data_IF_560092393423
#
_entry.id   IF_560092393423
#
_cell.length_a   1.000
_cell.length_b   1.000
_cell.length_c   1.000
_cell.angle_alpha   90.00
_cell.angle_beta   90.00
_cell.angle_gamma   90.00
#
_symmetry.space_group_name_H-M   'P 1'
#
loop_
_entity.id
_entity.type
_entity.pdbx_description
1 polymer ?
#
# COMPACT_ATOMS: atom_id res chain seq x y z
N UNK A 1 -103.79 16.10 64.38
CA UNK A 1 -104.70 15.45 63.46
C UNK A 1 -103.20 15.82 62.39
N UNK A 2 -102.64 14.56 61.91
CA UNK A 2 -103.10 14.25 60.71
C UNK A 2 -102.02 14.95 59.14
N UNK A 3 -101.53 14.34 58.72
CA UNK A 3 -101.05 13.10 57.99
C UNK A 3 -99.03 12.95 57.59
N UNK A 4 -98.74 11.51 58.17
CA UNK A 4 -97.46 11.13 57.25
C UNK A 4 -97.75 11.32 55.81
N UNK A 5 -96.75 11.77 55.14
CA UNK A 5 -96.47 11.79 53.79
C UNK A 5 -95.07 10.73 53.08
N UNK A 6 -95.22 10.04 53.12
CA UNK A 6 -94.31 8.92 53.02
C UNK A 6 -94.05 8.65 51.28
N UNK A 7 -93.06 10.06 50.50
CA UNK A 7 -93.22 9.32 48.80
C UNK A 7 -91.50 9.30 48.35
N UNK A 8 -91.00 8.03 48.47
CA UNK A 8 -90.20 7.36 47.29
C UNK A 8 -89.33 8.31 46.79
N UNK A 9 -87.81 7.98 46.97
CA UNK A 9 -87.18 8.45 45.79
C UNK A 9 -86.48 7.72 45.67
N UNK A 10 -87.40 7.33 44.03
CA UNK A 10 -86.60 6.37 42.60
C UNK A 10 -85.18 7.26 42.50
N UNK A 11 -84.23 6.27 43.16
CA UNK A 11 -82.94 6.22 42.84
C UNK A 11 -82.62 5.53 41.13
N UNK A 12 -82.96 6.54 40.50
CA UNK A 12 -82.50 6.06 39.30
C UNK A 12 -81.07 5.69 38.97
N UNK A 13 -80.66 4.31 39.18
CA UNK A 13 -79.45 4.05 39.14
C UNK A 13 -78.25 4.34 37.95
N UNK A 14 -78.79 5.19 37.26
CA UNK A 14 -78.30 5.27 36.19
C UNK A 14 -76.41 4.57 35.75
N UNK A 15 -77.07 3.34 35.58
CA UNK A 15 -75.64 2.39 35.25
C UNK A 15 -74.79 3.06 33.48
N UNK A 16 -73.76 4.23 34.34
CA UNK A 16 -73.00 4.39 33.23
C UNK A 16 -72.44 3.40 33.34
N UNK A 17 -72.17 2.16 32.06
CA UNK A 17 -71.54 1.01 31.87
C UNK A 17 -70.68 2.62 30.92
N UNK A 18 -69.40 2.77 31.32
CA UNK A 18 -68.08 3.29 30.56
C UNK A 18 -68.46 2.79 29.02
N UNK A 19 -68.89 3.16 28.19
CA UNK A 19 -68.14 1.98 26.81
C UNK A 19 -66.53 2.43 27.12
N UNK A 20 -65.87 1.21 27.03
CA UNK A 20 -64.37 1.57 26.87
C UNK A 20 -64.66 1.60 25.38
N UNK A 21 -64.56 2.61 24.68
CA UNK A 21 -64.29 2.65 23.65
C UNK A 21 -62.89 1.89 23.14
N UNK A 22 -62.75 1.17 22.75
CA UNK A 22 -61.59 0.14 22.50
C UNK A 22 -61.28 1.03 21.00
N UNK A 23 -60.51 2.11 21.38
CA UNK A 23 -59.79 2.50 19.70
C UNK A 23 -59.62 1.01 18.75
N UNK A 24 -59.76 1.23 17.91
CA UNK A 24 -59.43 0.31 17.01
C UNK A 24 -57.70 0.33 16.95
N UNK A 25 -57.00 -0.75 16.79
CA UNK A 25 -55.60 -0.94 16.96
C UNK A 25 -55.35 0.18 15.32
N UNK A 26 -54.63 0.88 15.59
CA UNK A 26 -54.44 1.62 14.38
C UNK A 26 -52.76 1.17 14.03
N UNK A 27 -52.57 1.49 12.55
CA UNK A 27 -50.80 1.19 12.66
C UNK A 27 -50.28 2.07 13.24
N UNK A 28 -48.77 1.86 13.03
CA UNK A 28 -47.75 2.53 13.81
C UNK A 28 -47.81 4.00 12.77
N UNK A 29 -46.93 5.20 13.79
CA UNK A 29 -46.59 6.51 12.90
C UNK A 29 -45.34 5.74 12.32
N UNK A 30 -45.09 7.00 10.97
CA UNK A 30 -43.82 6.07 10.82
C UNK A 30 -42.61 6.37 11.77
N UNK A 31 -41.66 5.67 11.45
CA UNK A 31 -40.07 6.35 12.05
C UNK A 31 -39.80 7.36 11.23
N UNK A 32 -38.63 8.12 11.78
CA UNK A 32 -38.03 8.77 11.87
C UNK A 32 -36.25 9.21 12.20
N UNK A 33 -35.92 9.84 10.92
CA UNK A 33 -34.44 10.14 11.41
C UNK A 33 -33.66 9.02 11.16
N UNK A 34 -34.16 8.31 9.93
CA UNK A 34 -33.66 7.15 9.80
C UNK A 34 -31.80 8.14 8.67
N UNK A 35 -30.95 7.33 8.98
CA UNK A 35 -29.66 7.38 8.72
C UNK A 35 -28.75 6.11 7.94
N UNK A 36 -28.21 6.45 6.60
CA UNK A 36 -27.69 5.53 6.29
C UNK A 36 -25.81 6.00 6.23
N UNK A 37 -25.01 5.02 6.86
CA UNK A 37 -23.98 5.58 6.76
C UNK A 37 -22.48 4.04 6.51
N UNK A 38 -21.73 4.34 5.54
CA UNK A 38 -20.87 3.42 4.85
C UNK A 38 -19.62 3.27 6.25
N UNK A 39 -19.22 1.90 6.14
CA UNK A 39 -18.84 1.55 7.23
C UNK A 39 -17.15 1.00 7.04
N UNK A 40 -17.62 0.29 5.43
CA UNK A 40 -16.58 -0.53 4.88
C UNK A 40 -17.29 -0.62 2.98
N UNK A 41 -16.19 -1.41 2.20
CA UNK A 41 -15.98 -1.41 0.60
C UNK A 41 -17.59 -2.57 0.70
N UNK A 42 -18.32 -2.93 2.18
CA UNK A 42 -19.09 -4.25 1.53
C UNK A 42 -20.30 -4.02 3.38
N UNK A 43 -19.99 -2.72 3.63
CA UNK A 43 -20.84 -2.54 4.82
C UNK A 43 -21.55 -0.92 5.23
N UNK A 44 -22.64 -1.39 5.28
CA UNK A 44 -23.75 -0.19 5.74
C UNK A 44 -24.21 -0.19 6.81
N UNK A 45 -24.48 0.73 7.83
CA UNK A 45 -25.24 1.27 9.16
C UNK A 45 -25.98 2.14 9.14
N UNK A 46 -26.93 1.36 9.49
CA UNK A 46 -28.59 2.20 9.33
C UNK A 46 -28.70 2.45 11.30
N UNK A 47 -29.65 3.86 11.47
CA UNK A 47 -30.00 3.64 12.61
C UNK A 47 -31.15 5.09 12.05
N UNK A 48 -32.05 4.81 13.42
CA UNK A 48 -33.48 5.56 13.04
C UNK A 48 -34.14 5.48 14.53
N UNK A 49 -34.86 6.57 14.48
CA UNK A 49 -35.95 6.64 15.53
C UNK A 49 -37.27 6.27 15.72
N UNK A 50 -37.48 5.49 16.39
CA UNK A 50 -39.05 5.07 16.77
C UNK A 50 -40.08 6.54 16.78
N UNK A 51 -41.34 5.83 16.21
CA UNK A 51 -42.24 7.06 16.11
C UNK A 51 -42.61 8.26 17.54
N UNK A 52 -42.62 9.30 17.47
CA UNK A 52 -43.10 10.02 18.18
C UNK A 52 -44.01 10.31 18.58
N UNK A 53 -44.67 10.14 19.93
CA UNK A 53 -46.37 9.68 20.67
C UNK A 53 -46.77 7.95 20.18
N UNK A 54 -45.33 7.24 19.69
CA UNK A 54 -45.84 6.41 20.47
C UNK A 54 -45.93 5.48 22.19
N UNK A 55 -47.41 5.56 22.73
CA UNK A 55 -47.07 4.73 23.78
C UNK A 55 -45.97 4.10 23.77
N UNK A 56 -45.02 3.74 24.88
CA UNK A 56 -44.11 2.44 24.08
C UNK A 56 -44.41 1.20 24.08
N UNK A 57 -46.32 0.88 23.90
CA UNK A 57 -46.77 -0.58 24.08
C UNK A 57 -47.24 -1.06 22.93
N UNK A 58 -47.13 -0.11 21.94
CA UNK A 58 -47.58 -0.76 20.42
C UNK A 58 -46.93 -0.78 18.97
N UNK A 59 -45.35 -0.60 19.09
CA UNK A 59 -44.28 -0.87 18.19
C UNK A 59 -43.86 -2.53 18.81
N UNK A 60 -43.94 -3.32 17.68
CA UNK A 60 -43.58 -4.69 18.18
C UNK A 60 -42.42 -5.10 17.16
N UNK A 61 -41.91 -4.11 16.19
CA UNK A 61 -41.02 -4.25 15.09
C UNK A 61 -40.75 -3.49 14.12
N UNK A 62 -40.13 -3.57 13.40
CA UNK A 62 -39.95 -3.00 11.91
C UNK A 62 -39.22 -3.55 10.90
N UNK A 63 -40.23 -3.33 9.68
CA UNK A 63 -39.59 -3.57 8.48
C UNK A 63 -38.49 -2.70 7.60
N UNK A 64 -37.55 -3.00 7.09
CA UNK A 64 -36.33 -2.33 6.60
C UNK A 64 -36.13 -3.23 5.12
N UNK A 65 -36.91 -2.26 3.81
CA UNK A 65 -36.85 -2.11 2.50
C UNK A 65 -35.67 -1.77 1.76
N UNK A 66 -34.81 -2.14 0.90
CA UNK A 66 -33.70 -1.32 0.16
C UNK A 66 -33.74 -1.64 -0.89
N UNK A 67 -33.63 -0.50 -1.68
CA UNK A 67 -32.99 0.29 -3.14
C UNK A 67 -31.54 -0.05 -3.89
N UNK A 68 -31.10 -0.94 -4.48
CA UNK A 68 -30.24 -1.26 -4.81
C UNK A 68 -29.86 -0.81 -6.25
N UNK A 69 -28.57 0.26 -6.07
CA UNK A 69 -28.26 1.03 -6.66
C UNK A 69 -28.97 2.97 -6.82
N UNK A 70 -30.08 2.65 -6.30
CA UNK A 70 -30.63 4.05 -5.94
C UNK A 70 -31.58 4.19 -7.09
N UNK A 71 -31.89 3.60 -7.95
CA UNK A 71 -32.88 3.55 -8.80
C UNK A 71 -34.36 3.84 -8.20
N UNK A 72 -34.91 3.82 -7.47
CA UNK A 72 -36.27 3.56 -7.11
C UNK A 72 -36.97 2.76 -6.62
N UNK A 73 -36.65 1.45 -6.73
CA UNK A 73 -37.01 -0.22 -6.67
C UNK A 73 -36.43 -0.68 -5.30
N UNK A 74 -37.83 -0.50 -4.50
CA UNK A 74 -37.02 -1.34 -3.16
C UNK A 74 -37.64 -2.71 -3.22
N UNK A 75 -36.86 -3.22 -2.37
CA UNK A 75 -37.10 -4.81 -2.07
C UNK A 75 -37.30 -4.84 -0.35
N UNK A 76 -37.64 -5.68 -0.26
CA UNK A 76 -37.61 -6.21 1.59
C UNK A 76 -36.41 -6.86 1.98
N UNK A 77 -35.49 -5.88 2.40
CA UNK A 77 -34.30 -5.67 3.30
C UNK A 77 -34.61 -7.12 4.61
N UNK A 78 -35.01 -6.25 5.31
CA UNK A 78 -35.66 -7.64 6.30
C UNK A 78 -37.26 -7.44 6.67
N UNK A 79 -37.26 -8.55 7.07
CA UNK A 79 -39.23 -8.11 6.95
C UNK A 79 -39.54 -8.06 8.69
N UNK A 80 -38.69 -7.82 9.77
CA UNK A 80 -39.06 -7.78 10.96
C UNK A 80 -37.66 -7.92 11.82
N UNK A 81 -37.85 -6.57 12.03
CA UNK A 81 -36.38 -6.64 13.82
C UNK A 81 -37.30 -5.59 15.08
N UNK A 82 -36.66 -6.11 16.14
CA UNK A 82 -37.26 -4.83 17.18
C UNK A 82 -35.79 -3.77 17.49
N UNK A 83 -34.90 -3.86 17.09
CA UNK A 83 -33.47 -2.70 17.11
C UNK A 83 -34.08 -1.52 16.61
N UNK A 84 -34.01 -0.50 16.60
CA UNK A 84 -33.63 0.46 15.72
C UNK A 84 -32.50 0.95 15.32
N UNK A 85 -31.44 -0.21 14.99
CA UNK A 85 -30.45 0.30 14.31
C UNK A 85 -30.31 -1.34 13.01
N UNK A 86 -29.10 -1.30 12.20
CA UNK A 86 -29.22 -2.70 11.02
C UNK A 86 -27.72 -2.04 10.71
N UNK A 87 -27.25 -3.41 10.54
CA UNK A 87 -25.71 -3.83 10.08
C UNK A 87 -26.31 -4.35 8.58
N UNK A 88 -26.34 -3.64 7.13
CA UNK A 88 -26.44 -4.57 5.93
C UNK A 88 -25.08 -4.67 5.88
N UNK A 89 -24.51 -6.12 5.21
CA UNK A 89 -23.07 -6.54 5.08
C UNK A 89 -23.53 -7.30 3.69
N UNK A 90 -22.14 -7.52 3.51
CA UNK A 90 -22.18 -8.17 1.97
C UNK A 90 -22.59 -7.64 0.92
N UNK A 91 -22.39 -6.38 0.96
CA UNK A 91 -22.69 -5.51 -0.04
C UNK A 91 -21.92 -5.28 -1.04
N UNK A 92 -21.73 -4.70 -2.34
CA UNK A 92 -21.05 -4.51 -3.63
C UNK A 92 -20.28 -2.98 -3.48
N UNK A 93 -19.33 -3.13 -3.68
CA UNK A 93 -18.35 -1.85 -3.46
C UNK A 93 -18.45 -0.80 -4.60
N UNK A 94 -18.50 0.31 -3.96
CA UNK A 94 -18.70 1.81 -4.75
C UNK A 94 -20.59 2.22 -4.84
N UNK A 95 -21.38 1.06 -4.79
CA UNK A 95 -22.68 0.88 -5.15
C UNK A 95 -23.50 1.48 -4.07
N UNK A 96 -24.57 2.43 -4.42
CA UNK A 96 -25.20 3.28 -3.77
C UNK A 96 -26.42 2.21 -3.45
N UNK A 97 -26.93 2.50 -1.61
CA UNK A 97 -28.11 1.89 -1.66
C UNK A 97 -29.01 3.01 -0.67
N UNK A 98 -30.08 2.93 -1.09
CA UNK A 98 -31.20 3.81 -0.64
C UNK A 98 -31.89 2.85 0.60
N UNK A 99 -32.43 3.24 1.51
CA UNK A 99 -33.00 2.41 2.66
C UNK A 99 -34.43 3.37 3.02
N UNK A 100 -35.40 2.26 3.36
CA UNK A 100 -36.59 3.19 4.19
C UNK A 100 -37.25 1.81 5.35
N UNK A 101 -37.47 2.70 6.52
CA UNK A 101 -38.17 1.69 7.51
C UNK A 101 -39.65 2.16 7.57
N UNK A 102 -39.96 0.86 7.67
CA UNK A 102 -41.58 0.90 8.26
C UNK A 102 -41.53 -0.01 9.81
N UNK A 103 -42.40 1.39 10.97
CA UNK A 103 -43.28 0.49 12.00
C UNK A 103 -43.78 -0.76 11.85
N UNK A 104 -43.88 -1.44 12.85
CA UNK A 104 -45.03 -2.66 12.33
C UNK A 104 -45.80 -3.01 14.36
N UNK A 105 -46.90 -3.08 14.29
CA UNK A 105 -47.71 -3.78 15.27
C UNK A 105 -48.64 -4.56 14.48
N UNK A 106 -49.59 -4.83 16.02
CA UNK A 106 -50.67 -5.87 15.64
C UNK A 106 -51.66 -5.67 14.66
N UNK A 107 -51.55 -4.44 13.96
CA UNK A 107 -52.54 -3.68 13.44
C UNK A 107 -51.98 -3.52 12.09
N UNK A 108 -50.92 -3.69 11.61
CA UNK A 108 -49.67 -3.83 10.49
C UNK A 108 -48.94 -3.16 10.20
N UNK A 109 -48.95 -2.51 8.91
CA UNK A 109 -47.24 -1.44 8.81
C UNK A 109 -47.33 -0.31 8.54
N UNK A 110 -47.13 0.49 9.14
CA UNK A 110 -46.74 2.26 9.06
C UNK A 110 -46.64 2.42 7.16
N UNK A 111 -46.91 4.43 7.16
CA UNK A 111 -45.74 4.49 6.29
C UNK A 111 -44.43 4.72 6.36
N UNK A 112 -43.89 4.66 5.44
CA UNK A 112 -42.30 4.87 5.18
C UNK A 112 -41.88 5.81 6.37
N UNK A 113 -40.56 5.54 6.47
CA UNK A 113 -39.48 7.00 7.10
C UNK A 113 -39.43 7.61 5.84
N UNK A 114 -38.40 8.36 6.27
CA UNK A 114 -37.66 8.92 5.51
C UNK A 114 -36.76 8.25 4.47
N UNK A 115 -36.42 8.37 3.21
CA UNK A 115 -35.60 7.36 2.27
C UNK A 115 -34.04 8.06 3.01
N UNK A 116 -32.80 7.28 2.64
CA UNK A 116 -31.96 7.39 3.31
C UNK A 116 -31.11 6.76 2.23
N UNK A 117 -29.91 7.54 2.16
CA UNK A 117 -28.98 6.58 0.73
C UNK A 117 -27.16 7.12 1.77
N UNK A 118 -26.98 5.37 1.26
CA UNK A 118 -25.25 5.12 1.46
C UNK A 118 -24.69 4.54 0.34
N UNK A 119 -23.36 5.26 0.01
CA UNK A 119 -22.69 4.41 -0.95
C UNK A 119 -21.68 3.90 -0.48
N UNK A 120 -21.43 2.43 -0.34
CA UNK A 120 -19.74 1.61 -0.25
C UNK A 120 -18.70 2.30 -0.76
N UNK A 121 -17.90 1.93 0.97
CA UNK A 121 -16.20 2.73 0.34
C UNK A 121 -15.66 1.48 -1.08
N UNK A 122 -15.21 2.66 -2.20
CA UNK A 122 -14.43 1.61 -3.30
C UNK A 122 -12.91 2.10 -3.38
N UNK A 123 -12.55 1.63 -4.12
CA UNK A 123 -11.19 1.65 -4.80
C UNK A 123 -10.72 3.16 -5.23
N UNK A 124 -10.11 3.97 -5.25
CA UNK A 124 -9.89 5.50 -5.99
C UNK A 124 -9.95 5.32 -7.77
N UNK A 125 -10.96 5.92 -8.25
CA UNK A 125 -10.35 6.48 -9.65
C UNK A 125 -9.01 6.57 -9.88
N UNK A 126 -8.70 6.36 -11.44
CA UNK A 126 -6.58 6.68 -11.44
C UNK A 126 -6.37 8.27 -11.37
N UNK A 127 -5.95 8.22 -10.90
CA UNK A 127 -4.42 9.58 -11.17
C UNK A 127 -4.79 10.30 -12.28
N UNK A 128 -4.78 11.60 -12.58
CA UNK A 128 -4.91 12.13 -13.62
C UNK A 128 -3.85 12.89 -14.12
N UNK A 129 -3.70 13.53 -15.30
CA UNK A 129 -2.83 14.58 -15.51
C UNK A 129 -1.21 14.34 -15.06
N UNK A 130 -1.17 13.07 -14.97
CA UNK A 130 0.71 12.72 -15.22
C UNK A 130 1.36 13.16 -16.36
N UNK A 131 2.89 14.22 -15.65
CA UNK A 131 3.56 15.06 -16.13
C UNK A 131 4.68 14.37 -16.11
N UNK A 132 6.08 14.07 -16.46
CA UNK A 132 6.78 13.81 -16.42
C UNK A 132 7.96 15.11 -17.23
N UNK A 133 9.14 15.38 -16.65
CA UNK A 133 9.90 16.43 -16.86
C UNK A 133 11.33 16.19 -16.28
N UNK A 134 12.45 16.11 -17.28
CA UNK A 134 13.81 16.35 -16.61
C UNK A 134 13.67 17.12 -15.72
N UNK A 135 14.59 16.48 -14.78
CA UNK A 135 15.61 18.01 -13.97
C UNK A 135 17.20 17.36 -14.27
N UNK A 136 17.33 16.19 -14.46
CA UNK A 136 18.54 16.54 -15.01
C UNK A 136 19.14 15.34 -15.70
N UNK A 137 20.12 15.30 -16.33
CA UNK A 137 20.49 13.83 -17.11
C UNK A 137 20.48 12.60 -16.40
N UNK A 138 19.94 12.66 -15.10
CA UNK A 138 19.90 11.07 -14.48
C UNK A 138 18.71 11.18 -13.83
N UNK A 139 17.86 12.01 -13.64
CA UNK A 139 16.53 12.63 -12.60
C UNK A 139 15.59 12.98 -13.57
N UNK A 140 14.11 12.13 -13.55
CA UNK A 140 13.13 12.98 -14.25
C UNK A 140 11.89 12.97 -12.24
N UNK A 141 10.93 14.17 -12.64
CA UNK A 141 10.23 14.33 -11.81
C UNK A 141 8.97 13.96 -12.46
N UNK A 142 8.59 13.64 -11.81
CA UNK A 142 6.55 13.21 -12.15
C UNK A 142 6.00 13.81 -11.40
N UNK A 143 5.05 14.48 -11.96
CA UNK A 143 3.89 15.26 -11.28
C UNK A 143 2.31 14.81 -11.56
N UNK A 144 1.41 14.92 -10.88
CA UNK A 144 -0.31 14.77 -11.36
C UNK A 144 -1.03 15.26 -10.38
N UNK A 145 -2.16 14.89 -10.99
CA UNK A 145 -3.61 15.22 -10.18
C UNK A 145 -4.21 14.46 -9.37
N UNK A 146 -4.36 14.45 -7.81
CA UNK A 146 -5.30 13.52 -7.04
C UNK A 146 -6.85 12.44 -8.19
N UNK A 147 -6.80 11.35 -8.02
CA UNK A 147 -8.10 11.05 -8.15
C UNK A 147 -9.32 11.49 -8.10
N UNK A 148 -10.09 11.89 -9.09
CA UNK A 148 -11.46 12.72 -9.40
C UNK A 148 -12.50 12.01 -8.17
N UNK A 149 -12.32 10.72 -7.93
CA UNK A 149 -13.00 10.05 -7.31
C UNK A 149 -12.29 9.22 -5.99
N UNK A 150 -12.50 9.17 -4.44
CA UNK A 150 -11.45 8.82 -3.52
C UNK A 150 -11.59 7.29 -3.38
N UNK A 151 -13.24 6.93 -3.98
CA UNK A 151 -13.59 5.99 -3.33
C UNK A 151 -14.35 6.06 -1.63
N UNK A 152 -14.73 6.93 -1.06
CA UNK A 152 -15.52 7.66 -0.18
C UNK A 152 -14.09 7.56 1.22
N UNK A 153 -13.01 7.54 0.67
CA UNK A 153 -12.18 7.04 1.58
C UNK A 153 -10.96 7.97 1.04
N UNK A 154 -10.16 8.60 2.10
CA UNK A 154 -8.71 9.26 1.78
C UNK A 154 -7.40 8.94 1.08
N UNK A 155 -6.86 9.10 0.06
CA UNK A 155 -5.86 8.76 -0.46
C UNK A 155 -4.78 8.55 0.91
N UNK A 156 -4.13 7.37 0.46
CA UNK A 156 -3.18 7.05 1.56
C UNK A 156 -1.52 7.01 0.71
N UNK A 157 -1.83 6.60 -0.69
CA UNK A 157 -0.28 7.06 -1.24
C UNK A 157 -0.57 6.88 -3.00
N UNK A 158 0.38 6.50 -3.49
CA UNK A 158 0.69 6.10 -4.87
C UNK A 158 1.52 5.02 -5.11
N UNK A 159 1.15 4.04 -6.27
CA UNK A 159 2.26 2.94 -6.87
C UNK A 159 2.48 3.63 -8.21
N UNK A 160 3.36 3.06 -8.16
CA UNK A 160 4.43 4.14 -9.60
C UNK A 160 5.18 2.79 -10.00
N UNK A 161 5.01 2.83 -11.70
CA UNK A 161 5.28 1.95 -12.50
C UNK A 161 6.51 2.67 -13.91
N UNK A 162 7.38 2.26 -14.03
CA UNK A 162 8.39 3.06 -14.68
C UNK A 162 8.38 1.50 -16.01
N UNK A 163 8.50 2.04 -17.24
CA UNK A 163 8.85 0.58 -18.55
C UNK A 163 7.91 -0.70 -17.98
N UNK A 164 6.59 -0.55 -17.25
CA UNK A 164 5.66 -1.98 -16.96
C UNK A 164 6.11 -2.19 -15.85
N UNK A 165 7.30 -2.11 -15.23
CA UNK A 165 8.08 -2.34 -14.02
C UNK A 165 7.42 -1.70 -12.81
N UNK A 166 6.95 -2.09 -11.61
CA UNK A 166 6.99 -1.72 -10.56
C UNK A 166 8.09 -0.93 -9.80
N UNK A 167 8.30 0.35 -9.68
CA UNK A 167 9.16 0.74 -8.59
C UNK A 167 8.95 1.51 -7.45
N UNK A 168 7.69 1.93 -7.25
CA UNK A 168 7.24 2.26 -5.83
C UNK A 168 5.96 1.35 -5.85
N UNK A 169 5.90 0.58 -4.73
CA UNK A 169 4.49 -0.13 -4.26
C UNK A 169 3.87 0.83 -3.73
N UNK A 170 3.92 1.45 -2.49
CA UNK A 170 3.23 3.05 -2.15
C UNK A 170 4.37 4.01 -1.66
N UNK A 171 3.48 5.49 -1.92
CA UNK A 171 4.52 6.33 -1.39
C UNK A 171 4.56 6.68 -0.15
N UNK A 172 3.15 5.79 0.35
CA UNK A 172 2.82 6.19 1.82
C UNK A 172 2.48 7.89 2.50
N UNK A 173 2.38 8.55 1.56
CA UNK A 173 1.23 9.88 1.66
C UNK A 173 0.89 10.58 0.48
N UNK A 174 -0.28 11.47 0.31
CA UNK A 174 -0.91 12.29 -0.34
C UNK A 174 -0.40 13.47 -1.20
N UNK A 175 1.31 13.11 -1.17
CA UNK A 175 1.79 13.86 -2.42
C UNK A 175 1.74 13.62 -3.54
N UNK A 176 1.39 14.66 -4.99
CA UNK A 176 0.97 14.62 -5.85
C UNK A 176 2.62 14.23 -7.15
N UNK A 177 4.01 14.24 -6.33
CA UNK A 177 4.91 14.35 -7.36
C UNK A 177 6.11 13.45 -6.45
N UNK A 178 6.87 12.56 -7.59
CA UNK A 178 7.54 12.08 -6.93
C UNK A 178 8.80 12.12 -8.13
N UNK A 179 10.35 12.02 -7.59
CA UNK A 179 11.62 12.34 -8.53
C UNK A 179 12.35 10.82 -8.27
N UNK A 180 12.30 10.30 -10.11
CA UNK A 180 12.88 9.11 -10.01
C UNK A 180 14.17 9.65 -10.74
N UNK A 181 15.65 8.95 -9.72
CA UNK A 181 17.04 9.62 -9.35
C UNK A 181 17.62 7.81 -10.08
N UNK A 182 18.91 8.07 -10.66
CA UNK A 182 19.91 6.94 -11.14
C UNK A 182 19.38 6.74 -12.60
N UNK A 183 18.84 7.21 -13.19
CA UNK A 183 17.77 7.19 -14.45
C UNK A 183 19.20 7.79 -15.75
N UNK A 184 19.70 6.55 -16.65
CA UNK A 184 20.44 7.03 -17.89
C UNK A 184 20.16 8.38 -18.63
N UNK A 185 20.97 9.08 -19.10
CA UNK A 185 20.91 10.16 -19.95
C UNK A 185 20.78 9.94 -21.42
N UNK A 186 19.85 10.58 -21.66
CA UNK A 186 18.61 10.73 -23.21
C UNK A 186 17.91 9.31 -22.99
N UNK A 187 17.60 8.53 -22.46
CA UNK A 187 16.95 7.54 -22.12
C UNK A 187 15.24 7.74 -22.07
N UNK A 188 14.34 7.18 -22.76
CA UNK A 188 13.09 7.26 -22.72
C UNK A 188 12.72 6.54 -21.66
N UNK A 189 11.66 7.31 -20.69
CA UNK A 189 10.94 6.29 -19.80
C UNK A 189 9.69 6.61 -19.76
N UNK A 190 8.60 5.68 -20.07
CA UNK A 190 7.40 5.28 -19.57
C UNK A 190 7.03 5.05 -18.45
N UNK A 191 5.84 6.30 -17.71
CA UNK A 191 5.31 6.09 -16.04
C UNK A 191 4.10 5.95 -16.70
N UNK A 192 3.53 5.22 -15.10
CA UNK A 192 2.14 5.08 -15.59
C UNK A 192 1.96 5.01 -13.50
N UNK A 193 0.93 5.88 -13.13
CA UNK A 193 0.89 5.97 -11.14
C UNK A 193 -0.78 5.23 -11.09
N UNK A 194 -0.86 4.94 -10.34
CA UNK A 194 -2.01 4.35 -9.18
C UNK A 194 -2.46 4.63 -8.46
N UNK A 195 -3.35 5.45 -7.47
CA UNK A 195 -3.67 5.48 -6.28
C UNK A 195 -4.13 4.55 -5.17
N UNK A 196 -3.76 4.74 -4.24
CA UNK A 196 -4.42 3.83 -2.77
C UNK A 196 -5.09 4.86 -2.19
N UNK A 197 -6.04 3.71 -1.47
CA UNK A 197 -6.89 4.21 -0.66
C UNK A 197 -6.46 2.98 0.82
N UNK A 198 -7.42 3.19 1.89
CA UNK A 198 -7.97 1.64 2.85
C UNK A 198 -8.72 0.74 1.82
N UNK A 199 -9.23 0.65 0.98
CA UNK A 199 -10.06 -0.43 0.72
C UNK A 199 -8.81 -1.04 -0.99
N UNK A 200 -8.34 -0.10 -1.38
CA UNK A 200 -7.24 -0.76 -2.44
C UNK A 200 -6.77 0.09 -3.22
N UNK A 201 -5.80 -0.85 -4.81
CA UNK A 201 -5.16 -0.02 -5.64
C UNK A 201 -6.36 0.34 -6.59
N UNK A 202 -6.30 1.85 -7.40
CA UNK A 202 -6.69 2.25 -8.65
C UNK A 202 -6.42 1.26 -9.75
N UNK A 203 -6.99 1.76 -10.71
CA UNK A 203 -6.54 1.33 -11.77
C UNK A 203 -5.27 2.29 -12.24
N UNK A 204 -4.22 2.39 -13.09
CA UNK A 204 -2.90 2.87 -13.36
C UNK A 204 -3.85 4.41 -14.70
N UNK A 205 -3.21 5.27 -13.87
CA UNK A 205 -3.38 6.77 -15.51
C UNK A 205 -2.86 6.06 -16.78
N UNK A 206 -2.93 7.17 -17.98
CA UNK A 206 -2.52 7.15 -18.78
C UNK A 206 -1.11 6.87 -18.52
N UNK A 207 0.18 6.86 -20.07
CA UNK A 207 0.97 6.48 -19.61
C UNK A 207 1.63 8.22 -19.83
N UNK A 208 2.91 8.19 -19.33
CA UNK A 208 3.31 9.98 -19.61
C UNK A 208 4.91 9.43 -19.53
N UNK A 209 5.37 10.23 -20.91
CA UNK A 209 6.93 9.80 -21.09
C UNK A 209 7.71 10.91 -21.05
N UNK A 210 9.14 10.65 -20.94
CA UNK A 210 10.07 11.66 -20.85
C UNK A 210 11.37 10.82 -21.18
N UNK A 211 11.88 11.89 -21.83
CA UNK A 211 13.77 11.58 -22.28
C UNK A 211 14.30 12.60 -20.46
N UNK A 212 15.39 12.03 -20.39
CA UNK A 212 16.61 12.96 -19.22
C UNK A 212 17.02 13.46 -19.99
N UNK A 213 17.46 14.67 -19.83
CA UNK A 213 18.02 16.04 -20.73
C UNK A 213 19.55 16.09 -20.17
N UNK A 214 20.67 16.51 -21.34
CA UNK A 214 21.77 16.61 -21.10
C UNK A 214 21.76 18.05 -20.54
N UNK A 215 22.53 18.21 -19.60
CA UNK A 215 22.52 19.71 -19.09
C UNK A 215 22.13 20.74 -20.08
N UNK A 216 21.45 21.94 -20.24
CA UNK A 216 21.70 22.50 -21.10
C UNK A 216 21.72 23.99 -19.68
N UNK A 217 23.58 23.90 -19.48
CA UNK A 217 23.91 25.12 -18.75
C UNK A 217 24.96 25.17 -19.66
N UNK A 218 25.58 26.25 -20.45
CA UNK A 218 26.30 26.90 -21.30
C UNK A 218 27.72 26.00 -21.73
N UNK A 219 27.88 25.27 -22.32
CA UNK A 219 28.88 24.50 -22.72
C UNK A 219 28.03 23.42 -24.09
N UNK A 220 28.74 23.89 -25.46
CA UNK A 220 28.78 23.74 -26.56
C UNK A 220 28.70 21.43 -26.71
N UNK A 221 28.17 21.18 -27.84
CA UNK A 221 27.38 19.81 -28.14
C UNK A 221 28.92 19.27 -28.00
N UNK A 222 30.07 18.51 -27.69
CA UNK A 222 31.28 17.70 -27.89
C UNK A 222 31.18 16.40 -27.10
N UNK A 223 30.45 16.20 -25.94
CA UNK A 223 31.22 15.74 -24.20
C UNK A 223 31.30 14.91 -24.26
N UNK A 224 32.18 13.88 -24.47
CA UNK A 224 32.67 12.53 -23.87
C UNK A 224 32.48 12.68 -22.44
N UNK A 225 32.65 13.90 -21.59
CA UNK A 225 32.96 13.96 -20.55
C UNK A 225 31.16 13.22 -19.72
N UNK A 226 30.42 13.18 -20.19
CA UNK A 226 29.03 12.63 -19.41
C UNK A 226 29.01 11.09 -19.76
N UNK A 227 29.66 10.67 -20.31
CA UNK A 227 30.19 9.41 -20.58
C UNK A 227 31.05 8.75 -19.12
N UNK A 228 32.23 9.73 -19.29
CA UNK A 228 32.90 9.66 -18.13
C UNK A 228 32.47 9.49 -16.48
N UNK A 229 31.84 10.50 -16.35
CA UNK A 229 30.52 10.75 -15.11
C UNK A 229 30.10 9.58 -15.03
N UNK A 230 29.04 9.08 -15.92
CA UNK A 230 28.13 7.52 -16.16
C UNK A 230 29.28 6.74 -15.57
N UNK A 231 30.54 6.05 -16.17
CA UNK A 231 31.50 4.98 -15.43
C UNK A 231 31.58 5.52 -14.07
N UNK A 232 32.02 6.79 -13.69
CA UNK A 232 32.18 6.98 -12.36
C UNK A 232 31.45 6.57 -11.34
N UNK A 233 30.15 7.27 -11.85
CA UNK A 233 28.66 6.66 -11.31
C UNK A 233 28.66 4.73 -10.66
N UNK A 234 29.11 4.32 -12.45
CA UNK A 234 29.40 2.82 -12.00
C UNK A 234 30.34 2.29 -10.98
N UNK A 235 31.26 3.28 -10.94
CA UNK A 235 32.53 3.14 -9.85
C UNK A 235 32.25 3.74 -8.17
N UNK A 236 31.52 4.13 -8.76
CA UNK A 236 30.96 4.44 -6.69
C UNK A 236 30.14 3.59 -6.39
N UNK A 237 28.62 3.35 -7.52
CA UNK A 237 28.10 2.33 -7.15
C UNK A 237 28.41 0.71 -7.00
N UNK A 238 29.38 0.64 -7.34
CA UNK A 238 30.15 -0.80 -7.58
C UNK A 238 30.62 -0.72 -5.82
N UNK A 239 31.82 0.14 -5.75
CA UNK A 239 32.38 0.52 -4.39
C UNK A 239 31.51 0.66 -3.22
N UNK A 240 30.26 1.20 -3.18
CA UNK A 240 29.40 0.71 -1.98
C UNK A 240 28.46 -0.22 -2.02
N UNK A 241 28.55 -1.32 -2.95
CA UNK A 241 27.62 -2.57 -2.82
C UNK A 241 28.82 -3.67 -2.49
N UNK A 242 30.21 -2.89 -2.66
CA UNK A 242 31.50 -4.10 -1.91
C UNK A 242 31.59 -3.68 -0.80
N UNK A 243 31.54 -2.34 -0.26
CA UNK A 243 31.95 -1.89 0.84
C UNK A 243 30.36 -2.52 1.97
N UNK A 244 29.47 -2.20 1.50
CA UNK A 244 28.29 -3.28 2.36
C UNK A 244 28.69 -4.53 2.25
N UNK A 245 28.53 -5.28 1.09
CA UNK A 245 28.75 -6.78 1.74
C UNK A 245 30.16 -6.53 2.46
N UNK A 246 31.16 -6.10 2.61
CA UNK A 246 32.33 -6.48 3.46
C UNK A 246 32.26 -6.39 4.85
N UNK A 247 31.08 -4.80 4.85
CA UNK A 247 30.84 -4.49 6.51
C UNK A 247 29.99 -6.07 7.15
N UNK A 248 28.73 -5.77 6.18
CA UNK A 248 28.32 -7.57 7.19
C UNK A 248 28.81 -8.68 7.23
N UNK A 249 30.15 -8.74 6.28
CA UNK A 249 30.73 -10.12 6.59
C UNK A 249 31.51 -9.38 7.61
N UNK A 250 32.26 -8.85 7.87
CA UNK A 250 33.25 -8.53 8.99
C UNK A 250 31.92 -8.33 10.02
N UNK A 251 31.01 -8.06 10.24
CA UNK A 251 30.19 -8.06 11.40
C UNK A 251 29.68 -9.27 12.00
N UNK A 252 28.97 -10.10 10.94
CA UNK A 252 29.26 -11.52 11.18
C UNK A 252 30.29 -12.22 12.16
N UNK A 253 31.77 -11.77 10.99
CA UNK A 253 32.86 -12.37 11.83
C UNK A 253 32.98 -12.09 12.96
N UNK A 254 33.22 -10.71 13.88
CA UNK A 254 33.08 -10.30 14.73
C UNK A 254 32.31 -10.83 16.06
N UNK A 255 30.78 -10.86 15.21
CA UNK A 255 30.12 -11.36 16.57
C UNK A 255 30.35 -13.22 16.55
N UNK A 256 30.52 -14.09 15.55
CA UNK A 256 30.84 -15.08 15.62
C UNK A 256 32.43 -15.18 17.04
N UNK A 257 33.26 -14.52 16.40
CA UNK A 257 34.49 -14.62 17.18
C UNK A 257 34.48 -14.20 18.85
N UNK A 258 33.41 -13.60 18.90
CA UNK A 258 33.22 -13.12 20.46
C UNK A 258 32.11 -14.17 21.06
N UNK A 259 31.31 -14.48 20.58
CA UNK A 259 30.24 -15.85 21.08
C UNK A 259 31.48 -16.84 21.36
N UNK A 260 32.15 -17.19 20.44
CA UNK A 260 33.21 -18.87 20.46
C UNK A 260 34.35 -18.28 21.74
N UNK A 261 34.58 -16.96 21.74
CA UNK A 261 35.47 -16.88 23.09
C UNK A 261 34.64 -17.13 24.28
N UNK A 262 33.58 -17.02 24.97
CA UNK A 262 32.84 -17.23 25.47
C UNK A 262 31.81 -18.54 26.31
N UNK A 263 32.50 -19.22 25.32
CA UNK A 263 31.53 -20.91 25.42
C UNK A 263 32.36 -22.17 25.07
N UNK A 264 31.69 -23.07 25.74
CA UNK A 264 32.54 -24.70 25.99
C UNK A 264 32.81 -24.99 24.25
N UNK A 265 33.42 -26.16 24.01
CA UNK A 265 33.80 -26.91 23.23
C UNK A 265 32.35 -27.65 22.11
N UNK A 266 31.42 -27.60 22.74
CA UNK A 266 30.09 -28.17 22.41
C UNK A 266 29.28 -27.12 21.65
N UNK A 267 29.15 -26.32 22.52
CA UNK A 267 28.27 -24.50 22.19
C UNK A 267 29.38 -24.50 21.06
N UNK A 268 30.45 -24.15 20.74
CA UNK A 268 31.35 -23.58 19.78
C UNK A 268 31.41 -24.54 18.45
N UNK A 269 30.88 -25.92 18.14
CA UNK A 269 30.87 -26.45 16.86
C UNK A 269 29.59 -25.65 16.76
N UNK A 270 28.17 -25.82 17.40
CA UNK A 270 26.76 -24.65 16.82
C UNK A 270 27.22 -23.06 16.23
N UNK A 271 27.96 -22.81 17.19
CA UNK A 271 28.26 -21.85 16.97
C UNK A 271 28.86 -21.84 15.15
N UNK A 272 29.99 -22.48 15.46
CA UNK A 272 30.11 -22.28 13.85
C UNK A 272 29.22 -22.18 12.80
N UNK A 273 28.62 -23.51 13.11
CA UNK A 273 27.51 -23.89 11.96
C UNK A 273 26.68 -22.57 11.75
N UNK A 274 26.36 -22.18 12.96
CA UNK A 274 25.56 -21.03 12.29
C UNK A 274 25.93 -19.71 12.00
N UNK A 275 27.00 -19.82 12.15
CA UNK A 275 28.24 -18.47 11.62
C UNK A 275 28.57 -18.73 10.31
N UNK A 276 28.54 -20.01 9.85
CA UNK A 276 28.83 -20.73 8.35
C UNK A 276 27.63 -20.13 7.49
N UNK A 277 25.99 -20.45 7.86
CA UNK A 277 24.62 -19.93 7.40
C UNK A 277 24.62 -18.77 7.43
N UNK A 278 24.96 -17.72 8.04
CA UNK A 278 24.60 -16.06 8.30
C UNK A 278 25.52 -15.60 7.20
N UNK A 279 27.09 -16.59 6.69
CA UNK A 279 28.07 -16.00 5.82
C UNK A 279 27.16 -16.22 4.41
N UNK A 280 26.75 -17.29 4.49
CA UNK A 280 25.69 -18.22 2.98
C UNK A 280 24.24 -17.55 3.10
N UNK A 281 24.14 -16.84 3.72
CA UNK A 281 22.84 -15.84 3.86
C UNK A 281 23.13 -14.68 3.23
N UNK A 282 24.70 -14.12 3.42
CA UNK A 282 24.94 -12.95 2.94
C UNK A 282 25.63 -12.91 1.32
N UNK A 283 25.99 -14.12 1.38
CA UNK A 283 26.26 -14.26 -0.26
C UNK A 283 25.25 -15.05 -0.79
N UNK A 284 24.07 -15.01 -0.79
CA UNK A 284 22.85 -14.89 -1.18
C UNK A 284 21.98 -13.80 -1.49
N UNK A 285 22.10 -12.99 -0.72
CA UNK A 285 21.32 -11.95 -0.41
C UNK A 285 22.19 -10.67 -1.72
N UNK A 286 22.98 -10.42 -1.66
CA UNK A 286 24.17 -10.02 -2.44
C UNK A 286 24.17 -10.63 -3.93
N UNK A 287 23.80 -11.70 -4.21
CA UNK A 287 23.99 -12.63 -5.42
C UNK A 287 22.65 -12.01 -6.42
N UNK A 288 21.50 -11.39 -6.01
CA UNK A 288 20.92 -10.58 -7.51
C UNK A 288 20.88 -9.77 -7.19
N UNK A 289 21.76 -8.32 -6.42
CA UNK A 289 22.27 -7.35 -6.67
C UNK A 289 23.40 -6.99 -7.53
N UNK A 290 24.16 -7.82 -7.31
CA UNK A 290 25.39 -8.10 -8.22
C UNK A 290 24.71 -8.51 -9.31
N UNK A 291 23.90 -9.75 -9.66
CA UNK A 291 23.87 -9.91 -10.82
C UNK A 291 22.72 -8.34 -11.41
N UNK A 292 21.94 -7.58 -10.90
CA UNK A 292 21.06 -6.69 -11.53
C UNK A 292 22.25 -5.71 -11.76
N UNK A 293 23.14 -4.52 -11.22
CA UNK A 293 24.24 -4.34 -10.99
C UNK A 293 24.87 -4.53 -12.56
N UNK A 294 25.22 -6.40 -12.82
CA UNK A 294 25.51 -6.66 -14.22
C UNK A 294 25.25 -5.99 -15.32
N UNK A 295 23.52 -6.51 -15.53
CA UNK A 295 22.78 -6.45 -16.22
C UNK A 295 22.13 -4.72 -16.12
N UNK A 296 22.66 -4.18 -15.63
CA UNK A 296 22.64 -2.92 -15.48
C UNK A 296 23.57 -2.36 -16.18
N UNK A 297 25.05 -2.45 -16.12
CA UNK A 297 26.16 -2.06 -16.60
C UNK A 297 26.53 -2.70 -18.26
N UNK A 298 25.98 -3.83 -18.24
CA UNK A 298 25.72 -4.51 -19.47
C UNK A 298 24.81 -3.74 -20.61
N UNK A 299 23.56 -3.10 -20.22
CA UNK A 299 22.88 -2.04 -20.79
C UNK A 299 23.55 -1.19 -20.93
N UNK A 300 23.82 -0.56 -20.13
CA UNK A 300 25.07 0.97 -20.16
C UNK A 300 25.79 1.09 -21.49
N UNK A 301 26.27 -0.08 -21.71
CA UNK A 301 28.10 -0.45 -22.32
C UNK A 301 27.15 -0.82 -23.90
N UNK A 302 26.22 -1.07 -23.70
CA UNK A 302 25.62 -1.09 -25.61
C UNK A 302 24.73 0.47 -25.63
N UNK A 303 24.33 0.73 -24.79
CA UNK A 303 23.92 1.94 -25.11
C UNK A 303 25.20 2.76 -25.84
N UNK A 304 25.98 3.07 -24.76
CA UNK A 304 27.24 3.60 -24.40
C UNK A 304 27.90 3.79 -26.48
N UNK A 305 28.37 2.67 -26.43
CA UNK A 305 28.73 2.04 -27.84
C UNK A 305 27.63 2.63 -29.16
N UNK A 306 26.05 2.50 -29.16
CA UNK A 306 25.42 2.62 -29.88
C UNK A 306 25.63 4.44 -30.27
N UNK A 307 25.71 5.22 -29.62
CA UNK A 307 25.80 6.44 -29.02
C UNK A 307 27.21 7.12 -30.00
N UNK A 308 28.07 5.90 -29.36
CA UNK A 308 29.75 6.51 -29.82
C UNK A 308 30.15 6.09 -31.68
N UNK A 309 29.14 5.20 -31.89
CA UNK A 309 28.94 5.11 -33.20
C UNK A 309 28.09 5.85 -34.54
N UNK A 310 27.56 6.77 -33.50
CA UNK A 310 26.29 7.62 -34.33
C UNK A 310 27.31 9.23 -34.14
N UNK A 311 28.12 9.02 -32.61
CA UNK A 311 28.87 10.34 -33.09
C UNK A 311 30.07 10.40 -34.01
N UNK A 312 30.36 9.21 -34.45
CA UNK A 312 31.69 8.90 -35.53
C UNK A 312 30.98 9.48 -36.98
N UNK A 313 29.55 8.96 -36.89
CA UNK A 313 29.05 9.41 -38.35
C UNK A 313 29.00 10.71 -38.56
N UNK A 314 28.24 11.61 -37.54
CA UNK A 314 28.24 13.08 -37.61
C UNK A 314 29.57 13.46 -37.29
N UNK A 315 30.61 13.07 -37.09
CA UNK A 315 32.24 13.74 -37.19
C UNK A 315 31.56 15.06 -36.06
N UNK A 316 30.76 14.84 -34.84
CA UNK A 316 30.47 15.39 -33.52
C UNK A 316 31.27 15.02 -32.57
N UNK A 317 32.07 14.52 -31.99
CA UNK A 317 33.12 13.60 -31.71
C UNK A 317 34.39 13.21 -31.64
N UNK A 318 35.58 13.86 -31.14
CA UNK A 318 37.21 13.92 -31.54
C UNK A 318 37.01 12.29 -31.22
N UNK A 319 38.34 11.59 -31.73
CA UNK A 319 38.29 10.40 -32.20
C UNK A 319 39.23 9.85 -31.13
N UNK A 320 40.14 10.77 -30.43
CA UNK A 320 40.85 10.70 -29.15
C UNK A 320 40.05 10.61 -27.95
N UNK A 321 38.98 11.55 -27.67
CA UNK A 321 37.68 10.81 -26.93
C UNK A 321 37.17 9.92 -26.97
N UNK A 322 37.00 8.89 -28.07
CA UNK A 322 36.10 8.10 -27.98
C UNK A 322 36.96 7.08 -27.97
N UNK A 323 38.60 7.02 -27.95
CA UNK A 323 39.78 6.07 -27.97
C UNK A 323 39.44 5.76 -26.47
N UNK A 324 39.82 7.22 -25.63
CA UNK A 324 39.57 7.00 -24.13
C UNK A 324 38.74 6.79 -23.49
N UNK A 325 37.50 6.78 -23.85
CA UNK A 325 36.40 6.40 -23.06
C UNK A 325 36.43 4.89 -23.21
N UNK A 326 36.63 4.25 -23.86
CA UNK A 326 37.05 2.90 -24.72
C UNK A 326 38.11 2.05 -23.70
N UNK A 327 39.00 2.90 -23.59
CA UNK A 327 39.95 2.93 -22.62
C UNK A 327 39.32 2.75 -20.75
N UNK A 328 38.72 3.71 -20.27
CA UNK A 328 37.88 3.52 -19.03
C UNK A 328 37.28 2.42 -19.25
N UNK A 329 35.86 2.49 -19.48
CA UNK A 329 35.02 1.16 -20.07
C UNK A 329 36.41 -0.12 -19.88
N UNK A 330 37.16 -0.21 -20.51
CA UNK A 330 38.04 -2.02 -20.61
C UNK A 330 38.96 -2.20 -18.99
N UNK A 331 39.32 -0.59 -18.51
CA UNK A 331 40.04 -0.31 -17.06
C UNK A 331 38.97 -0.86 -16.35
N UNK A 332 37.57 -0.40 -16.23
CA UNK A 332 36.25 -0.50 -14.98
C UNK A 332 36.00 -2.31 -14.92
N UNK A 333 36.09 -2.83 -16.16
CA UNK A 333 35.97 -3.81 -16.37
C UNK A 333 37.09 -4.73 -15.41
N UNK A 334 38.42 -4.40 -16.02
CA UNK A 334 39.42 -5.03 -15.22
C UNK A 334 39.15 -4.90 -13.97
N UNK A 335 38.80 -3.77 -13.31
CA UNK A 335 39.01 -3.47 -11.79
C UNK A 335 37.39 -4.16 -11.14
N UNK A 336 36.75 -4.30 -11.45
CA UNK A 336 35.49 -5.04 -11.48
C UNK A 336 35.74 -6.52 -10.98
N UNK A 337 36.31 -7.40 -12.10
CA UNK A 337 37.03 -8.69 -12.07
C UNK A 337 37.80 -8.70 -11.00
N UNK A 338 38.68 -7.64 -10.48
CA UNK A 338 39.86 -7.99 -10.02
C UNK A 338 39.38 -8.05 -8.42
N UNK A 339 38.23 -6.65 -7.84
CA UNK A 339 37.41 -6.93 -6.98
C UNK A 339 37.07 -7.84 -6.66
N UNK A 340 36.02 -8.43 -7.55
CA UNK A 340 35.13 -9.83 -7.33
C UNK A 340 36.41 -10.85 -6.76
N UNK A 341 37.09 -10.84 -7.36
CA UNK A 341 38.32 -12.41 -6.95
C UNK A 341 38.70 -11.90 -5.57
N UNK A 342 39.13 -10.65 -5.26
CA UNK A 342 39.67 -10.26 -3.58
C UNK A 342 38.92 -10.66 -2.99
N UNK A 343 37.65 -10.09 -2.93
CA UNK A 343 36.70 -10.43 -1.56
C UNK A 343 35.99 -11.98 -1.93
N UNK A 344 36.38 -12.82 -3.08
CA UNK A 344 36.05 -14.37 -3.02
C UNK A 344 37.17 -14.99 -2.17
N UNK A 345 38.49 -14.58 -1.94
CA UNK A 345 39.84 -15.01 -1.15
C UNK A 345 39.01 -14.07 0.14
N UNK A 346 38.88 -13.12 0.81
CA UNK A 346 38.69 -12.46 1.79
C UNK A 346 37.55 -13.58 2.27
N UNK A 347 36.64 -14.01 1.68
CA UNK A 347 35.55 -14.91 2.28
C UNK A 347 35.51 -16.22 2.64
N UNK A 348 36.79 -16.93 1.67
CA UNK A 348 37.27 -18.13 1.52
C UNK A 348 38.63 -18.36 2.87
N UNK A 349 39.25 -16.73 3.29
CA UNK A 349 39.90 -16.63 4.52
C UNK A 349 39.22 -17.00 5.99
N UNK A 350 38.10 -16.00 5.46
CA UNK A 350 37.11 -16.29 6.77
C UNK A 350 36.72 -17.72 7.37
N UNK A 351 36.17 -18.10 6.12
CA UNK A 351 35.78 -19.47 6.00
C UNK A 351 36.98 -20.43 6.50
N UNK A 352 37.71 -20.23 6.16
CA UNK A 352 39.29 -20.90 6.99
C UNK A 352 39.69 -20.85 7.97
N UNK A 353 39.78 -19.15 8.55
CA UNK A 353 39.78 -18.95 9.59
C UNK A 353 39.07 -19.21 10.90
N UNK A 354 37.83 -19.59 10.47
CA UNK A 354 37.11 -20.08 11.68
C UNK A 354 37.23 -21.95 11.72
N UNK A 355 37.59 -22.56 10.55
CA UNK A 355 37.75 -24.12 10.96
C UNK A 355 39.17 -24.21 11.90
N UNK A 356 40.31 -23.11 11.69
CA UNK A 356 41.62 -23.06 11.91
C UNK A 356 41.64 -22.89 13.81
N UNK A 357 40.31 -22.36 14.39
CA UNK A 357 40.27 -21.80 15.71
C UNK A 357 39.98 -23.02 16.48
N UNK A 358 38.90 -23.68 15.77
CA UNK A 358 38.95 -25.24 16.90
C UNK A 358 39.92 -26.14 16.68
N UNK A 359 41.35 -26.06 15.52
CA UNK A 359 42.18 -26.81 16.08
C UNK A 359 43.46 -26.67 17.16
N UNK A 360 43.49 -24.95 17.23
CA UNK A 360 44.52 -24.31 17.63
C UNK A 360 44.05 -24.39 20.27
N UNK A 361 42.81 -24.99 19.97
CA UNK A 361 42.16 -24.87 21.49
C UNK A 361 41.88 -26.42 21.16
N UNK A 362 42.26 -27.23 20.22
CA UNK A 362 42.07 -28.74 21.26
C UNK A 362 43.61 -28.99 21.63
N UNK A 363 44.36 -28.37 20.66
CA UNK A 363 45.75 -28.71 21.32
C UNK A 363 45.76 -27.74 22.86
N UNK A 364 45.25 -26.98 23.20
CA UNK A 364 45.68 -26.64 24.42
C UNK A 364 44.51 -26.95 25.39
N UNK A 365 43.75 -27.96 25.23
CA UNK A 365 42.99 -29.08 26.26
C UNK A 365 43.78 -30.02 26.51
N UNK A 366 44.87 -30.47 25.67
CA UNK A 366 45.48 -31.83 25.71
C UNK A 366 46.99 -31.47 26.59
N UNK A 367 47.18 -30.56 27.09
CA UNK A 367 48.55 -30.15 27.44
C UNK A 367 48.19 -29.69 28.78
N UNK A 368 47.17 -30.16 29.74
CA UNK A 368 46.66 -30.20 30.85
C UNK A 368 46.02 -31.31 31.51
N UNK A 369 46.18 -32.11 30.89
CA UNK A 369 45.94 -33.72 31.78
C UNK A 369 46.94 -34.83 30.86
N UNK A 370 48.07 -34.57 31.98
CA UNK A 370 48.89 -35.41 32.43
C UNK A 370 49.78 -35.16 33.74
#
# INVERSE_FOLDING_TARGET
MTTTGIILILLVSSLVIPLEYSHADTTPLSPTNLKAQAISSSQLSLTWNAPVNATQSNVNGYKIETDVGCIGFFTVLVANTTATSYSNNNLVSGLCYGYRVFALNSAGTSSSSNVSSATTFSIPSAPTGLIVTPVSSSALKLSWNVPADNGGTQITGYQIQRNGTVIVTNTGNNRTSFTDNNLLALHQQTYRIAAWNIVGLSIFSNNATAKTENQTGNGSPTDTGNLGHAISDFVHKRNELLKKQRDEVLKVMKDCTEKMRNTNSTQRKQIQEDCKIQLNAIKEKYKDSIKQFKNEFKNFRETAKSTLNEAKKDKAADKNDIKEFKKDVKSFEKDGKKQEKEFKKELKSANKNLKKENKNQKGKNHDNED
#
